data_IF_779080851798
#
_entry.id   IF_779080851798
#
_cell.length_a   1.000
_cell.length_b   1.000
_cell.length_c   1.000
_cell.angle_alpha   90.00
_cell.angle_beta   90.00
_cell.angle_gamma   90.00
#
_symmetry.space_group_name_H-M   'P 1'
#
loop_
_entity.id
_entity.type
_entity.pdbx_description
1 polymer ?
#
# COMPACT_ATOMS: atom_id res chain seq x y z
N UNK A 1 -51.33 -5.65 32.51
CA UNK A 1 -50.30 -5.44 31.95
C UNK A 1 -50.67 -4.41 31.94
N UNK A 2 -50.50 -3.05 32.30
CA UNK A 2 -50.49 -1.36 32.21
C UNK A 2 -50.44 -0.84 31.40
N UNK A 3 -51.32 -0.02 30.43
CA UNK A 3 -50.60 0.66 29.34
C UNK A 3 -49.37 1.66 29.45
N UNK A 4 -48.95 1.43 30.93
CA UNK A 4 -48.00 2.41 31.14
C UNK A 4 -46.58 2.00 30.74
N UNK A 5 -46.13 0.52 30.57
CA UNK A 5 -44.65 0.18 30.03
C UNK A 5 -44.60 0.02 29.20
N UNK A 6 -45.58 0.36 27.94
CA UNK A 6 -45.34 0.34 26.13
C UNK A 6 -44.46 1.94 25.63
N UNK A 7 -44.61 2.58 27.14
CA UNK A 7 -43.80 3.85 26.36
C UNK A 7 -42.27 4.12 27.06
N UNK A 8 -41.43 3.13 27.28
CA UNK A 8 -40.05 2.86 27.26
C UNK A 8 -39.17 2.68 26.22
N UNK A 9 -39.61 2.53 25.12
CA UNK A 9 -39.03 1.56 24.19
C UNK A 9 -39.15 3.42 22.62
N UNK A 10 -39.74 3.87 23.26
CA UNK A 10 -39.57 5.73 21.84
C UNK A 10 -38.03 6.15 22.18
N UNK A 11 -37.17 5.56 21.49
CA UNK A 11 -35.51 6.12 21.21
C UNK A 11 -36.11 7.44 20.77
N UNK A 12 -35.58 8.76 21.28
CA UNK A 12 -35.77 9.59 20.80
C UNK A 12 -35.28 9.94 19.43
N UNK A 13 -36.28 9.72 18.81
CA UNK A 13 -36.95 9.82 17.24
C UNK A 13 -36.62 11.63 16.80
N UNK A 14 -35.34 12.42 16.85
CA UNK A 14 -35.57 13.79 16.97
C UNK A 14 -34.84 14.00 15.30
N UNK A 15 -34.68 12.90 14.71
CA UNK A 15 -34.76 12.98 12.89
C UNK A 15 -35.36 12.37 12.25
N UNK A 16 -35.62 13.09 11.15
CA UNK A 16 -36.77 12.80 10.18
C UNK A 16 -36.84 11.33 9.29
N UNK A 17 -37.70 10.79 9.63
CA UNK A 17 -37.98 9.54 8.37
C UNK A 17 -38.72 9.74 7.75
N UNK A 18 -38.38 9.42 6.66
CA UNK A 18 -39.48 9.04 5.72
C UNK A 18 -39.71 7.79 4.86
N UNK A 19 -40.98 7.23 5.29
CA UNK A 19 -41.06 6.13 5.09
C UNK A 19 -41.78 5.84 3.47
N UNK A 20 -42.10 6.79 3.07
CA UNK A 20 -42.58 6.97 1.69
C UNK A 20 -41.64 6.71 0.64
N UNK A 21 -40.30 8.05 0.98
CA UNK A 21 -39.27 7.79 -0.39
C UNK A 21 -38.49 6.96 0.18
N UNK A 22 -38.17 6.32 1.60
CA UNK A 22 -37.34 5.20 1.88
C UNK A 22 -36.39 5.79 2.53
N UNK A 23 -36.30 7.49 2.70
CA UNK A 23 -35.08 7.70 3.58
C UNK A 23 -35.33 7.38 5.13
N UNK A 24 -33.92 7.17 5.53
CA UNK A 24 -33.25 6.91 6.72
C UNK A 24 -34.09 5.52 7.55
N UNK A 25 -34.31 4.63 6.46
CA UNK A 25 -35.57 3.69 6.48
C UNK A 25 -34.55 2.53 6.15
N UNK A 26 -34.76 1.36 6.91
CA UNK A 26 -34.12 -0.23 6.16
C UNK A 26 -33.92 -0.30 4.71
N UNK A 27 -35.04 0.46 4.44
CA UNK A 27 -34.79 0.64 2.03
C UNK A 27 -33.61 1.74 1.88
N UNK A 28 -33.36 3.00 3.05
CA UNK A 28 -32.49 3.75 2.33
C UNK A 28 -31.01 3.31 1.79
N UNK A 29 -30.80 3.43 0.66
CA UNK A 29 -29.09 2.98 0.33
C UNK A 29 -27.98 3.56 1.12
N UNK A 30 -27.81 4.69 1.87
CA UNK A 30 -27.02 5.09 2.77
C UNK A 30 -27.22 4.88 4.09
N UNK A 31 -28.59 4.43 4.48
CA UNK A 31 -28.25 3.53 6.14
C UNK A 31 -27.80 2.36 5.91
N UNK A 32 -27.34 1.57 4.60
CA UNK A 32 -26.53 0.32 4.71
C UNK A 32 -25.14 0.53 4.57
N UNK A 33 -24.84 1.15 4.62
CA UNK A 33 -23.28 1.67 4.52
C UNK A 33 -22.93 1.66 5.62
N UNK A 34 -22.26 0.27 5.85
CA UNK A 34 -20.57 0.43 6.98
C UNK A 34 -19.10 0.40 6.45
N UNK A 35 -18.13 0.71 7.04
CA UNK A 35 -17.12 0.61 7.08
C UNK A 35 -16.99 -1.07 7.39
N UNK A 36 -16.18 -1.65 6.18
CA UNK A 36 -16.37 -2.62 6.11
C UNK A 36 -15.43 -3.85 7.23
N UNK A 37 -15.30 -4.53 7.65
CA UNK A 37 -15.11 -5.09 8.45
C UNK A 37 -13.00 -5.36 8.19
N UNK A 38 -12.24 -4.84 8.47
CA UNK A 38 -10.30 -5.28 7.92
C UNK A 38 -9.99 -6.38 8.53
N UNK A 39 -9.89 -7.41 8.11
CA UNK A 39 -9.15 -8.54 8.23
C UNK A 39 -7.57 -8.14 8.71
N UNK A 40 -7.01 -9.17 9.50
CA UNK A 40 -5.70 -8.55 10.06
C UNK A 40 -4.71 -9.17 8.68
N UNK A 41 -4.01 -8.36 8.16
CA UNK A 41 -2.70 -8.35 7.08
C UNK A 41 -2.00 -9.01 7.37
N UNK A 42 -2.22 -10.31 7.16
CA UNK A 42 -1.31 -11.57 7.42
C UNK A 42 -0.93 -12.27 6.32
N UNK A 43 -1.27 -12.05 5.21
CA UNK A 43 -1.64 -12.63 3.84
C UNK A 43 0.54 -12.09 3.20
N UNK A 44 0.92 -12.65 2.98
CA UNK A 44 2.03 -12.29 2.40
C UNK A 44 2.16 -11.98 1.25
N UNK A 45 1.64 -13.39 0.91
CA UNK A 45 1.16 -13.15 -1.20
C UNK A 45 0.76 -11.84 -1.18
N UNK A 46 -0.35 -11.49 -1.33
CA UNK A 46 -1.28 -10.91 -0.97
C UNK A 46 -0.41 -9.06 -1.44
N UNK A 47 0.29 -9.03 -0.38
CA UNK A 47 1.03 -7.77 0.08
C UNK A 47 2.15 -7.69 -1.10
N UNK A 48 2.62 -8.53 -1.58
CA UNK A 48 3.92 -8.84 -2.50
C UNK A 48 2.93 -8.63 -3.60
N UNK A 49 1.71 -9.33 -3.95
CA UNK A 49 1.16 -8.99 -5.83
C UNK A 49 0.55 -7.61 -5.81
N UNK A 50 0.39 -6.87 -4.57
CA UNK A 50 -0.12 -5.52 -4.83
C UNK A 50 0.70 -4.40 -4.87
N UNK A 51 2.25 -4.80 -4.03
CA UNK A 51 3.51 -4.20 -4.02
C UNK A 51 3.89 -3.70 -5.89
N UNK A 52 4.13 -5.08 -6.18
CA UNK A 52 4.98 -5.75 -7.46
C UNK A 52 3.75 -5.39 -8.73
N UNK A 53 2.52 -5.46 -8.46
CA UNK A 53 1.96 -5.34 -9.37
C UNK A 53 1.64 -4.29 -9.66
N UNK A 54 1.29 -3.66 -9.10
CA UNK A 54 0.53 -1.81 -9.29
C UNK A 54 1.33 -1.06 -9.16
N UNK A 55 1.43 0.02 -10.05
CA UNK A 55 2.37 1.04 -9.98
C UNK A 55 2.58 1.92 -9.38
N UNK A 56 1.23 2.42 -8.60
CA UNK A 56 0.56 3.67 -7.24
C UNK A 56 0.94 2.76 -6.50
N UNK A 57 0.55 1.64 -6.31
CA UNK A 57 0.99 1.21 -4.85
C UNK A 57 2.36 1.06 -4.51
N UNK A 58 3.12 0.83 -5.10
CA UNK A 58 4.72 0.76 -4.97
C UNK A 58 5.02 2.34 -5.12
N UNK A 59 4.70 3.12 -5.87
CA UNK A 59 4.65 4.69 -5.42
C UNK A 59 4.37 5.08 -4.29
N UNK A 60 3.50 4.77 -3.91
CA UNK A 60 2.97 4.82 -2.38
C UNK A 60 3.98 4.36 -1.20
N UNK A 61 3.99 3.29 -1.54
CA UNK A 61 5.13 3.07 -0.56
C UNK A 61 6.63 3.96 -0.32
N UNK A 62 7.01 3.43 -1.75
CA UNK A 62 8.51 4.14 -1.99
C UNK A 62 9.01 5.28 -1.90
N UNK A 63 8.00 6.29 -2.52
CA UNK A 63 8.31 7.31 -2.62
C UNK A 63 8.63 8.43 -0.92
N UNK A 64 7.59 8.11 -0.03
CA UNK A 64 7.69 8.84 1.30
C UNK A 64 9.39 7.89 1.95
N UNK A 65 9.82 6.95 1.55
CA UNK A 65 11.20 5.95 2.14
C UNK A 65 11.79 7.04 1.52
N UNK A 66 11.89 7.13 0.60
CA UNK A 66 13.00 7.78 -0.42
C UNK A 66 13.15 9.07 0.03
N UNK A 67 11.85 9.84 -0.25
CA UNK A 67 12.16 11.41 0.44
C UNK A 67 12.60 11.37 1.49
N UNK A 68 12.28 10.68 2.53
CA UNK A 68 12.67 10.37 4.23
C UNK A 68 14.20 10.45 4.34
N UNK A 69 14.92 9.26 3.55
CA UNK A 69 16.14 9.59 3.64
C UNK A 69 17.08 10.08 2.48
N UNK A 70 16.44 10.98 2.03
CA UNK A 70 16.54 11.89 0.49
C UNK A 70 17.68 13.01 1.25
N UNK A 71 17.07 13.70 2.36
CA UNK A 71 18.14 14.69 3.07
C UNK A 71 18.45 13.61 4.31
N UNK A 72 19.77 13.11 4.24
CA UNK A 72 20.22 12.50 5.02
C UNK A 72 20.76 13.02 6.75
N UNK A 73 21.08 12.01 8.10
CA UNK A 73 21.55 12.95 8.78
C UNK A 73 22.61 14.14 8.78
N UNK A 74 21.89 15.07 9.99
CA UNK A 74 23.41 15.40 10.44
C UNK A 74 23.88 15.77 12.01
N UNK A 75 25.01 15.03 12.35
CA UNK A 75 25.69 14.85 13.57
C UNK A 75 25.59 16.43 14.08
N UNK A 76 25.20 16.21 15.43
CA UNK A 76 25.81 17.41 16.15
C UNK A 76 26.07 17.49 17.64
N UNK A 77 27.65 17.20 17.81
CA UNK A 77 28.31 16.96 18.87
C UNK A 77 28.35 18.27 19.85
N UNK A 78 28.02 17.90 21.05
CA UNK A 78 27.74 19.04 21.72
C UNK A 78 29.30 18.65 22.83
N UNK A 79 30.57 19.46 22.35
CA UNK A 79 31.38 19.01 23.25
C UNK A 79 32.59 20.40 22.65
N UNK A 80 32.96 21.40 23.88
CA UNK A 80 33.70 22.82 23.84
C UNK A 80 34.91 22.37 22.48
N UNK A 81 34.97 21.23 21.71
CA UNK A 81 36.36 21.65 21.07
C UNK A 81 35.49 21.12 19.18
N UNK A 82 35.72 22.55 18.92
CA UNK A 82 34.50 22.52 17.26
C UNK A 82 35.29 21.37 16.13
N UNK A 83 36.78 21.64 15.67
CA UNK A 83 37.41 20.65 15.19
C UNK A 83 37.65 19.56 15.27
N UNK A 84 37.86 19.19 16.43
CA UNK A 84 37.53 17.14 16.71
C UNK A 84 36.07 17.15 16.52
N UNK A 85 35.55 17.79 16.53
CA UNK A 85 34.31 17.33 16.45
C UNK A 85 33.78 17.13 15.14
N UNK A 86 33.83 18.09 14.85
CA UNK A 86 33.64 17.85 13.18
C UNK A 86 33.77 16.85 12.36
N UNK A 87 35.66 16.77 12.85
CA UNK A 87 36.35 15.58 11.75
C UNK A 87 35.13 13.95 12.68
N UNK A 88 35.38 14.07 13.83
CA UNK A 88 34.21 13.06 14.37
C UNK A 88 33.16 12.29 13.70
N UNK A 89 32.61 13.85 13.37
CA UNK A 89 30.69 13.41 12.58
C UNK A 89 31.75 13.36 10.97
N UNK A 90 32.26 13.95 10.61
CA UNK A 90 32.50 13.18 9.04
C UNK A 90 33.17 11.83 9.17
N UNK A 91 33.64 11.11 10.37
CA UNK A 91 34.25 10.11 10.29
C UNK A 91 33.44 9.12 10.34
N UNK A 92 32.24 9.62 11.18
CA UNK A 92 30.87 8.92 11.08
C UNK A 92 29.84 8.85 10.01
N UNK A 93 29.69 9.50 9.36
CA UNK A 93 29.16 9.67 8.35
C UNK A 93 29.51 9.08 7.33
N UNK A 94 30.93 8.93 7.08
CA UNK A 94 31.36 8.11 6.27
C UNK A 94 31.61 6.59 6.52
N UNK A 95 31.28 6.24 7.66
CA UNK A 95 31.23 4.62 8.32
C UNK A 95 30.34 4.30 7.88
N UNK A 96 28.85 5.35 7.74
CA UNK A 96 27.64 5.02 7.56
C UNK A 96 26.84 4.63 6.13
N UNK A 97 27.76 5.86 5.41
CA UNK A 97 27.66 5.46 4.01
C UNK A 97 28.96 4.22 3.72
N UNK A 98 29.45 3.63 4.12
CA UNK A 98 30.30 2.16 4.21
C UNK A 98 29.45 1.64 4.60
N UNK A 99 28.56 1.43 5.34
CA UNK A 99 27.98 0.35 5.68
C UNK A 99 26.49 0.71 4.76
N UNK A 100 26.09 1.35 3.84
CA UNK A 100 25.01 1.54 3.32
C UNK A 100 23.72 1.74 4.07
N UNK A 101 23.95 2.35 5.22
CA UNK A 101 22.79 2.58 6.48
C UNK A 101 21.72 3.60 5.54
N UNK A 102 21.95 4.14 4.67
CA UNK A 102 20.70 4.95 4.27
C UNK A 102 20.29 4.27 3.20
N UNK A 103 20.55 3.00 2.50
CA UNK A 103 19.79 2.43 1.58
C UNK A 103 19.10 1.02 2.67
N UNK A 104 19.71 1.02 3.28
CA UNK A 104 19.18 -0.15 4.19
C UNK A 104 17.92 0.58 5.24
N UNK A 105 18.19 1.99 5.93
CA UNK A 105 16.97 2.50 6.26
C UNK A 105 15.83 2.86 5.25
N UNK A 106 16.04 2.92 3.66
CA UNK A 106 15.17 3.01 2.97
C UNK A 106 14.03 2.01 2.52
N UNK A 107 14.92 0.98 2.65
CA UNK A 107 14.10 -0.35 2.44
C UNK A 107 13.98 -0.76 3.75
N UNK A 108 13.95 -0.89 4.76
CA UNK A 108 13.10 -0.83 6.07
C UNK A 108 12.00 0.13 6.25
N UNK A 109 12.10 1.38 5.26
CA UNK A 109 11.15 1.81 5.28
C UNK A 109 9.89 1.61 4.48
N UNK A 110 10.47 0.81 3.20
CA UNK A 110 9.45 0.69 2.32
C UNK A 110 8.67 -0.90 3.15
N UNK A 111 9.41 -1.93 3.60
CA UNK A 111 9.00 -2.93 3.91
C UNK A 111 7.82 -2.69 5.49
N UNK A 112 8.28 -1.39 6.45
CA UNK A 112 7.48 -1.12 6.95
C UNK A 112 6.10 -0.46 6.61
N UNK A 113 6.35 -0.19 4.99
CA UNK A 113 5.48 0.57 4.56
C UNK A 113 3.88 -0.36 3.44
N UNK A 114 4.84 -1.67 2.91
CA UNK A 114 4.23 -2.66 2.20
C UNK A 114 3.69 -3.83 3.07
N UNK A 115 4.40 -4.34 4.11
CA UNK A 115 4.02 -4.96 5.27
C UNK A 115 3.73 -4.32 6.43
N UNK A 116 3.89 -3.63 6.57
CA UNK A 116 3.70 -2.90 8.00
C UNK A 116 4.37 -3.11 9.12
N UNK A 117 5.82 -3.62 8.88
CA UNK A 117 6.70 -4.17 9.25
C UNK A 117 8.00 -4.16 8.08
N UNK A 118 9.06 -3.49 8.94
CA UNK A 118 10.62 -3.12 8.23
C UNK A 118 11.58 -4.00 9.34
N UNK A 119 12.66 -4.54 9.33
CA UNK A 119 14.04 -4.73 10.31
C UNK A 119 14.63 -4.52 9.52
N UNK A 120 16.15 -3.91 10.19
CA UNK A 120 17.71 -3.82 10.07
C UNK A 120 17.96 -4.48 10.83
N UNK A 121 19.25 -5.79 10.52
CA UNK A 121 19.79 -6.66 11.53
C UNK A 121 21.22 -5.84 11.31
N UNK A 122 21.79 -5.67 12.55
CA UNK A 122 23.34 -5.20 12.81
C UNK A 122 23.71 -6.24 12.85
N UNK A 123 24.76 -6.23 12.27
CA UNK A 123 25.83 -7.24 12.78
C UNK A 123 27.04 -6.65 13.59
N UNK A 124 27.15 -6.73 14.75
CA UNK A 124 27.78 -5.42 15.89
C UNK A 124 28.92 -6.56 16.22
N UNK A 125 30.02 -6.17 16.46
CA UNK A 125 31.66 -7.05 17.10
C UNK A 125 31.42 -6.45 18.56
N UNK A 126 31.24 -6.71 19.32
CA UNK A 126 31.02 -6.49 20.69
C UNK A 126 31.54 -7.38 21.66
N UNK A 127 32.23 -8.14 21.00
CA UNK A 127 33.35 -9.41 21.79
C UNK A 127 32.84 -10.70 21.98
N UNK A 128 31.64 -10.40 21.38
CA UNK A 128 30.72 -12.26 21.57
C UNK A 128 31.54 -13.27 20.26
N UNK A 129 32.75 -12.62 19.60
CA UNK A 129 32.47 -13.64 18.15
C UNK A 129 31.64 -13.84 17.34
N UNK A 130 31.96 -14.80 16.57
CA UNK A 130 31.49 -15.45 15.48
C UNK A 130 29.89 -16.41 15.98
N UNK A 131 29.58 -16.09 17.29
CA UNK A 131 28.91 -16.78 18.11
C UNK A 131 27.42 -16.82 17.86
N UNK A 132 26.74 -17.33 17.34
CA UNK A 132 25.44 -17.20 16.86
C UNK A 132 24.47 -17.40 18.05
N UNK A 133 24.69 -17.90 19.16
CA UNK A 133 24.42 -17.80 20.20
C UNK A 133 24.10 -16.64 21.30
N UNK A 134 25.29 -15.73 20.52
CA UNK A 134 25.72 -14.33 21.81
C UNK A 134 24.42 -13.16 20.73
N UNK A 135 23.91 -13.74 19.93
CA UNK A 135 23.10 -12.10 18.82
C UNK A 135 21.80 -12.44 19.89
N UNK A 136 21.21 -13.62 20.81
CA UNK A 136 20.52 -13.76 21.60
C UNK A 136 20.56 -12.97 22.89
N UNK A 137 21.72 -12.41 23.16
CA UNK A 137 22.26 -11.22 24.49
C UNK A 137 22.06 -10.07 23.82
N UNK A 138 21.93 -8.88 24.84
CA UNK A 138 22.02 -7.76 24.65
C UNK A 138 23.29 -7.33 24.10
N UNK A 139 23.37 -6.12 23.44
CA UNK A 139 24.47 -5.44 22.79
C UNK A 139 25.25 -5.05 23.97
N UNK A 140 26.77 -5.15 24.49
CA UNK A 140 27.39 -4.79 25.35
C UNK A 140 27.90 -3.63 24.59
N UNK A 141 27.95 -2.53 24.66
CA UNK A 141 28.38 -0.98 24.07
C UNK A 141 29.30 -1.19 24.85
N UNK A 142 29.89 -0.88 26.30
CA UNK A 142 31.35 -1.12 26.26
C UNK A 142 32.31 -1.71 25.63
N UNK A 143 31.79 -2.94 24.86
CA UNK A 143 32.86 -3.55 23.74
C UNK A 143 32.59 -3.56 22.75
N UNK A 144 31.99 -2.90 22.16
CA UNK A 144 31.49 -2.34 20.52
C UNK A 144 32.62 -2.16 20.22
N UNK A 145 33.32 -2.55 19.16
CA UNK A 145 34.59 -2.65 18.15
C UNK A 145 33.56 -1.46 17.22
N UNK A 146 33.14 -2.08 15.96
CA UNK A 146 32.08 -1.91 15.04
C UNK A 146 31.17 -2.46 14.33
N UNK A 147 30.19 -1.64 14.00
CA UNK A 147 29.45 -2.31 13.19
C UNK A 147 29.33 -3.25 11.78
N UNK A 148 29.83 -4.31 11.53
CA UNK A 148 30.67 -4.94 10.03
C UNK A 148 29.63 -5.02 9.35
N UNK A 149 27.90 -5.17 9.35
CA UNK A 149 26.90 -5.22 7.71
C UNK A 149 25.92 -4.93 8.36
N UNK A 150 24.59 -4.35 7.79
CA UNK A 150 23.29 -4.39 7.80
C UNK A 150 22.61 -4.92 7.11
N UNK A 151 21.68 -5.51 7.45
CA UNK A 151 20.48 -6.70 6.43
C UNK A 151 19.64 -6.81 6.88
N UNK A 152 18.38 -6.12 5.73
CA UNK A 152 17.40 -5.69 5.44
C UNK A 152 16.70 -6.87 5.65
N UNK A 153 15.56 -6.76 6.57
CA UNK A 153 14.15 -7.89 6.49
C UNK A 153 12.66 -7.46 6.13
N UNK A 154 11.95 -8.20 5.74
CA UNK A 154 10.32 -7.99 6.18
C UNK A 154 10.01 -8.43 7.49
N UNK A 155 8.57 -8.09 7.91
CA UNK A 155 8.55 -8.52 9.41
C UNK A 155 7.74 -10.35 8.76
N UNK A 156 7.93 -10.73 7.64
CA UNK A 156 7.42 -12.22 8.11
C UNK A 156 8.74 -13.28 7.86
N UNK A 157 9.53 -13.01 7.86
CA UNK A 157 11.01 -13.14 8.46
C UNK A 157 11.12 -13.39 9.92
N UNK A 158 10.56 -12.41 10.22
CA UNK A 158 11.06 -12.27 12.39
C UNK A 158 9.60 -12.43 13.14
N UNK A 159 9.45 -13.59 14.08
CA UNK A 159 8.43 -13.76 14.59
C UNK A 159 8.91 -13.20 16.36
N UNK A 160 8.20 -12.44 17.05
CA UNK A 160 8.21 -12.41 18.04
C UNK A 160 8.53 -13.71 19.22
N UNK A 161 9.65 -13.73 19.42
CA UNK A 161 9.80 -15.16 20.45
C UNK A 161 9.49 -14.87 22.15
N UNK A 162 9.99 -13.88 22.91
CA UNK A 162 10.04 -13.08 24.03
C UNK A 162 9.18 -11.45 24.23
N UNK A 163 8.47 -11.51 25.17
CA UNK A 163 8.23 -10.07 25.23
C UNK A 163 8.52 -9.43 26.64
N UNK A 164 9.32 -8.23 26.95
CA UNK A 164 9.39 -7.81 28.39
C UNK A 164 8.03 -8.32 29.42
N UNK A 165 8.54 -9.07 30.39
CA UNK A 165 7.74 -9.41 31.29
C UNK A 165 7.37 -8.41 32.63
N UNK A 166 8.25 -7.34 32.70
CA UNK A 166 8.26 -6.51 34.39
C UNK A 166 7.43 -5.01 33.43
N UNK A 167 6.49 -5.18 34.57
CA UNK A 167 5.38 -3.70 34.70
C UNK A 167 5.74 -2.59 34.95
N UNK A 168 6.90 -2.37 35.59
CA UNK A 168 7.50 -1.48 36.00
C UNK A 168 8.39 -0.87 35.16
N UNK A 169 9.06 -1.57 33.93
CA UNK A 169 10.03 -0.81 33.32
C UNK A 169 8.66 -0.21 32.09
N UNK A 170 9.67 0.81 31.10
CA UNK A 170 9.02 1.29 30.23
C UNK A 170 8.54 0.46 29.07
N UNK A 171 9.69 -0.94 29.04
CA UNK A 171 9.73 -1.75 28.13
C UNK A 171 8.46 -2.86 28.33
N UNK A 172 7.64 -2.54 29.48
CA UNK A 172 6.66 -3.91 29.41
C UNK A 172 5.84 -3.98 28.05
N UNK A 173 6.01 -5.76 27.42
CA UNK A 173 5.34 -5.92 26.70
C UNK A 173 5.52 -5.57 25.42
N UNK A 174 6.92 -4.83 25.46
CA UNK A 174 7.93 -4.96 24.07
C UNK A 174 8.69 -6.25 23.23
N UNK A 175 8.87 -6.48 22.31
CA UNK A 175 9.60 -7.48 22.02
C UNK A 175 11.05 -7.50 22.53
N UNK A 176 11.44 -8.52 23.25
CA UNK A 176 13.05 -8.65 24.00
C UNK A 176 13.43 -9.28 22.31
N UNK A 177 13.16 -10.82 22.48
CA UNK A 177 13.75 -11.61 21.62
C UNK A 177 12.70 -11.73 20.41
N UNK A 178 13.84 -11.88 19.30
CA UNK A 178 13.35 -12.15 18.04
C UNK A 178 13.54 -13.67 17.26
N UNK A 179 13.13 -14.33 16.64
CA UNK A 179 13.53 -15.29 16.21
C UNK A 179 13.70 -15.35 13.98
N UNK A 180 14.63 -14.95 13.75
CA UNK A 180 14.76 -14.94 12.65
C UNK A 180 14.63 -16.37 12.05
N UNK A 181 13.45 -16.55 10.72
CA UNK A 181 13.43 -17.82 10.18
C UNK A 181 13.83 -17.42 9.00
N UNK A 182 14.93 -18.07 8.87
CA UNK A 182 15.38 -18.37 6.79
C UNK A 182 14.13 -19.47 6.06
N UNK A 183 13.33 -18.52 5.71
CA UNK A 183 12.68 -18.92 4.32
C UNK A 183 12.68 -19.19 3.13
N UNK A 184 14.16 -19.00 2.53
CA UNK A 184 14.67 -18.29 1.11
C UNK A 184 15.86 -19.28 1.04
N UNK A 185 15.55 -20.27 0.74
CA UNK A 185 17.08 -20.65 0.52
C UNK A 185 16.93 -21.32 -0.90
N UNK A 186 17.40 -20.67 -1.98
CA UNK A 186 17.72 -21.12 -3.04
C UNK A 186 18.40 -22.54 -3.46
N UNK A 187 17.84 -22.95 -4.23
CA UNK A 187 18.08 -24.58 -4.71
C UNK A 187 19.25 -24.69 -4.52
N UNK A 188 19.79 -25.68 -3.76
CA UNK A 188 20.70 -26.70 -3.39
C UNK A 188 21.81 -25.61 -2.32
N UNK A 189 21.43 -24.97 -1.45
CA UNK A 189 22.08 -24.47 -0.73
C UNK A 189 21.34 -25.19 1.02
N UNK A 190 22.28 -25.33 1.62
CA UNK A 190 21.48 -26.00 2.97
C UNK A 190 20.35 -24.93 4.23
N UNK A 191 19.62 -25.27 4.40
CA UNK A 191 18.84 -24.38 5.36
C UNK A 191 19.59 -24.10 6.57
N UNK A 192 19.66 -22.54 6.78
CA UNK A 192 20.45 -22.11 7.88
C UNK A 192 19.67 -22.13 8.87
N UNK A 193 20.13 -22.32 10.05
CA UNK A 193 19.15 -22.74 11.49
C UNK A 193 18.62 -21.12 11.73
N UNK A 194 17.45 -21.74 12.62
CA UNK A 194 17.20 -20.00 13.01
C UNK A 194 17.23 -19.78 14.07
N UNK A 195 17.53 -18.32 13.79
CA UNK A 195 18.83 -17.46 15.07
C UNK A 195 17.87 -16.47 16.14
N UNK A 196 18.10 -16.93 17.23
CA UNK A 196 17.41 -15.54 18.42
C UNK A 196 18.33 -14.71 18.40
N UNK A 197 17.78 -13.42 18.51
CA UNK A 197 18.15 -12.59 18.05
C UNK A 197 17.32 -11.35 19.13
N UNK A 198 18.27 -10.64 20.54
CA UNK A 198 17.70 -9.60 20.62
C UNK A 198 17.80 -8.71 20.38
N UNK A 199 16.61 -7.67 20.47
CA UNK A 199 16.40 -6.54 19.73
C UNK A 199 16.93 -5.27 19.75
N UNK A 200 18.26 -5.50 20.85
CA UNK A 200 19.29 -4.23 20.75
C UNK A 200 20.10 -4.31 19.81
N UNK A 201 20.07 -5.26 18.73
CA UNK A 201 21.01 -5.80 17.99
C UNK A 201 19.46 -5.67 16.67
N UNK A 202 18.49 -4.78 16.74
CA UNK A 202 17.63 -5.15 15.58
C UNK A 202 17.51 -3.24 15.57
N UNK A 203 17.35 -2.16 14.35
CA UNK A 203 16.34 -1.48 13.99
C UNK A 203 14.98 -2.00 13.31
N UNK A 204 14.07 -1.67 14.41
CA UNK A 204 12.69 -1.80 13.97
C UNK A 204 12.08 -0.90 13.36
N UNK A 205 11.06 -1.14 12.15
CA UNK A 205 10.46 0.08 11.47
C UNK A 205 9.23 -0.22 11.39
N UNK A 206 8.10 0.23 11.99
CA UNK A 206 6.76 0.22 12.40
C UNK A 206 6.03 0.84 11.20
N UNK A 207 4.75 -0.03 10.70
CA UNK A 207 4.07 0.59 9.43
C UNK A 207 2.93 1.60 10.17
N UNK A 208 1.66 1.44 9.34
CA UNK A 208 0.82 2.33 9.97
C UNK A 208 0.24 1.64 11.78
N UNK A 209 0.33 2.42 12.32
CA UNK A 209 -0.09 2.36 13.83
C UNK A 209 -1.43 1.95 13.80
N UNK A 210 -1.61 0.49 14.82
CA UNK A 210 -2.09 0.13 15.43
C UNK A 210 -3.01 -0.27 16.79
N UNK A 211 -3.42 -0.11 17.25
CA UNK A 211 -4.19 -0.64 18.93
C UNK A 211 -3.28 -1.86 19.12
N UNK A 212 -2.94 -2.12 20.39
CA UNK A 212 -2.45 -3.17 20.63
C UNK A 212 -3.23 -4.42 20.55
N UNK A 213 -4.61 -4.43 20.27
CA UNK A 213 -5.01 -5.76 20.37
C UNK A 213 -4.90 -6.61 18.78
N UNK A 214 -4.93 -5.30 17.60
CA UNK A 214 -4.61 -5.18 15.96
C UNK A 214 -3.19 -5.67 16.34
N UNK A 215 -2.37 -5.31 16.55
CA UNK A 215 -0.64 -5.64 16.54
C UNK A 215 -0.92 -7.28 17.06
N UNK A 216 -1.46 -7.62 18.23
CA UNK A 216 -1.67 -9.00 18.54
C UNK A 216 -1.93 -9.93 17.72
N UNK A 217 -2.87 -9.34 16.58
CA UNK A 217 -3.45 -10.37 15.18
C UNK A 217 -2.40 -10.23 14.32
N UNK A 218 -1.87 -9.33 14.16
CA UNK A 218 -1.06 -9.24 13.20
C UNK A 218 0.21 -9.79 13.52
N UNK A 219 0.55 -10.55 14.80
CA UNK A 219 1.83 -10.94 14.90
C UNK A 219 2.86 -9.79 15.66
N UNK A 220 2.48 -9.37 16.67
CA UNK A 220 2.78 -7.84 16.93
C UNK A 220 3.49 -7.07 16.42
N UNK A 221 3.23 -6.87 14.95
CA UNK A 221 3.28 -5.69 14.10
C UNK A 221 2.33 -4.72 13.61
N UNK A 222 2.64 -3.65 13.04
CA UNK A 222 1.76 -2.74 12.78
C UNK A 222 0.97 -3.15 11.31
N UNK A 223 -0.08 -2.44 10.32
CA UNK A 223 -0.88 -2.81 9.60
C UNK A 223 0.00 -2.04 8.74
N UNK A 224 0.21 -2.58 6.96
CA UNK A 224 0.45 -1.95 5.71
C UNK A 224 -0.45 -0.83 4.89
N UNK A 225 0.45 0.14 4.86
CA UNK A 225 -0.12 1.27 4.26
C UNK A 225 -1.60 0.82 3.15
N UNK A 226 -1.28 -0.42 2.75
CA UNK A 226 -2.37 -0.82 1.35
C UNK A 226 -3.38 -1.14 2.40
N UNK A 227 -3.63 -1.51 3.28
CA UNK A 227 -4.87 -1.57 4.23
C UNK A 227 -6.09 -0.83 4.18
N UNK A 228 -5.67 0.48 3.90
CA UNK A 228 -6.38 1.81 4.30
C UNK A 228 -6.68 2.32 2.50
N UNK A 229 -6.04 1.81 1.76
CA UNK A 229 -6.09 2.10 0.50
C UNK A 229 -6.34 1.36 -1.06
N UNK A 230 -6.67 0.39 -0.78
CA UNK A 230 -6.30 -0.95 -0.97
C UNK A 230 -8.30 -0.90 -2.46
N UNK A 231 -8.98 -0.64 -1.62
CA UNK A 231 -10.37 -0.41 -2.23
C UNK A 231 -10.48 0.93 -3.47
N UNK A 232 -9.41 1.98 -2.95
CA UNK A 232 -9.19 3.47 -3.40
C UNK A 232 -8.15 2.96 -5.05
N UNK A 233 -7.32 2.04 -4.62
CA UNK A 233 -6.63 1.58 -5.53
C UNK A 233 -7.18 0.54 -6.79
N UNK A 234 -8.03 -0.11 -6.14
CA UNK A 234 -8.84 -1.13 -7.21
C UNK A 234 -9.90 -0.17 -7.97
N UNK A 235 -10.75 0.98 -7.32
CA UNK A 235 -11.50 1.59 -8.15
C UNK A 235 -10.54 2.57 -9.01
N UNK A 236 -9.49 2.84 -8.96
CA UNK A 236 -8.94 3.49 -9.44
C UNK A 236 -8.39 3.16 -10.91
N UNK A 237 -7.60 1.52 -10.37
CA UNK A 237 -7.19 0.42 -11.61
C UNK A 237 -8.29 0.12 -12.85
N UNK A 238 -9.43 0.29 -12.02
CA UNK A 238 -10.72 -0.51 -13.06
C UNK A 238 -10.70 0.76 -13.81
N UNK A 239 -10.97 2.38 -13.17
CA UNK A 239 -11.44 3.34 -14.35
C UNK A 239 -10.67 3.68 -15.06
N UNK A 240 -9.39 3.05 -15.21
CA UNK A 240 -7.90 3.45 -15.97
C UNK A 240 -8.35 2.12 -17.29
N UNK A 241 -8.42 0.80 -16.74
CA UNK A 241 -8.60 -0.12 -17.82
C UNK A 241 -10.04 -0.10 -17.78
N UNK A 242 -10.99 0.36 -17.85
CA UNK A 242 -12.53 0.61 -18.27
C UNK A 242 -12.46 1.49 -19.37
N UNK A 243 -11.71 2.90 -18.95
CA UNK A 243 -11.56 3.94 -20.13
C UNK A 243 -10.15 3.32 -21.28
N UNK A 244 -9.29 2.65 -21.27
CA UNK A 244 -8.48 1.98 -22.18
C UNK A 244 -9.69 0.90 -23.01
N UNK A 245 -10.81 0.43 -22.75
CA UNK A 245 -11.41 -0.65 -23.09
C UNK A 245 -12.39 0.18 -23.58
N UNK A 246 -13.01 1.41 -23.42
CA UNK A 246 -13.63 2.23 -24.12
C UNK A 246 -13.11 2.89 -25.22
N UNK A 247 -11.88 2.93 -25.34
CA UNK A 247 -10.85 3.37 -26.46
C UNK A 247 -11.00 1.93 -27.34
N UNK A 248 -10.84 0.72 -27.03
CA UNK A 248 -10.78 0.05 -28.29
C UNK A 248 -12.33 -0.41 -29.10
N UNK A 249 -13.37 -0.29 -27.84
CA UNK A 249 -14.73 -0.37 -27.99
C UNK A 249 -15.35 1.00 -28.37
N UNK A 250 -14.81 2.20 -29.17
CA UNK A 250 -15.03 3.42 -29.14
C UNK A 250 -16.47 3.45 -30.47
N UNK A 251 -16.04 2.46 -31.34
CA UNK A 251 -17.30 2.01 -32.40
C UNK A 251 -18.00 0.26 -32.16
N UNK A 252 -18.97 0.83 -31.70
CA UNK A 252 -19.79 -0.84 -31.66
C UNK A 252 -20.32 -0.34 -32.50
N UNK A 253 -20.26 -1.37 -33.82
CA UNK A 253 -21.29 -2.05 -35.12
C UNK A 253 -22.50 -2.60 -34.32
N UNK A 254 -23.90 -1.86 -35.07
CA UNK A 254 -25.15 -2.03 -34.80
C UNK A 254 -25.20 -2.54 -36.32
N UNK A 255 -25.14 -4.06 -36.09
CA UNK A 255 -25.62 -5.01 -38.08
C UNK A 255 -27.44 -5.38 -37.54
N UNK A 256 -28.13 -4.57 -38.41
CA UNK A 256 -29.43 -5.12 -38.59
C UNK A 256 -29.47 -6.00 -39.66
N UNK A 257 -30.02 -7.21 -39.95
CA UNK A 257 -30.92 -8.21 -40.98
C UNK A 257 -32.18 -8.70 -40.41
N UNK A 258 -33.01 -8.43 -41.80
CA UNK A 258 -33.66 -9.24 -41.50
C UNK A 258 -33.67 -10.54 -41.53
N UNK A 259 -35.10 -11.40 -40.90
CA UNK A 259 -34.74 -13.03 -40.55
C UNK A 259 -33.76 -13.59 -39.37
N UNK A 260 -33.16 -12.61 -38.97
CA UNK A 260 -32.08 -13.34 -38.14
C UNK A 260 -32.55 -14.09 -36.92
N UNK A 261 -34.10 -13.31 -36.12
CA UNK A 261 -34.74 -13.65 -35.46
C UNK A 261 -35.55 -15.24 -35.85
N UNK A 262 -36.15 -15.48 -36.82
CA UNK A 262 -36.48 -16.73 -36.94
C UNK A 262 -35.65 -17.39 -37.33
N UNK A 263 -33.93 -17.14 -37.93
CA UNK A 263 -33.16 -18.12 -37.77
C UNK A 263 -32.51 -18.82 -36.43
N UNK A 264 -32.61 -17.97 -35.34
CA UNK A 264 -32.02 -18.46 -34.36
C UNK A 264 -33.54 -18.89 -33.84
N UNK A 265 -34.91 -19.24 -34.02
CA UNK A 265 -36.02 -19.67 -33.48
C UNK A 265 -35.73 -21.23 -34.43
N UNK A 266 -35.32 -21.40 -35.44
CA UNK A 266 -35.41 -22.54 -36.44
C UNK A 266 -34.11 -23.48 -36.23
N UNK A 267 -33.29 -23.32 -35.02
CA UNK A 267 -31.96 -24.18 -34.23
C UNK A 267 -31.00 -24.25 -35.43
N UNK A 268 -31.13 -23.22 -36.48
CA UNK A 268 -29.81 -22.57 -37.36
C UNK A 268 -28.34 -21.70 -37.12
N UNK A 269 -28.58 -22.13 -35.33
CA UNK A 269 -27.52 -21.14 -34.32
C UNK A 269 -26.23 -20.46 -34.60
N UNK A 270 -25.60 -22.15 -35.23
CA UNK A 270 -24.54 -22.50 -36.05
C UNK A 270 -23.92 -21.21 -37.11
N UNK A 271 -24.71 -21.44 -37.89
CA UNK A 271 -24.46 -20.82 -39.24
C UNK A 271 -24.94 -18.85 -38.69
N UNK A 272 -25.80 -18.43 -37.91
CA UNK A 272 -25.93 -17.12 -37.51
C UNK A 272 -24.51 -17.18 -37.17
N UNK A 273 -24.14 -17.58 -35.96
CA UNK A 273 -22.96 -17.53 -35.42
C UNK A 273 -21.63 -17.62 -36.06
N UNK A 274 -21.09 -18.60 -37.18
CA UNK A 274 -20.02 -18.17 -38.16
C UNK A 274 -20.34 -17.49 -38.66
N UNK A 275 -21.49 -16.73 -39.40
CA UNK A 275 -21.71 -15.11 -40.24
C UNK A 275 -21.23 -14.12 -39.45
N UNK A 276 -21.82 -14.05 -38.22
CA UNK A 276 -21.20 -12.90 -37.10
C UNK A 276 -19.60 -12.71 -36.99
N UNK A 277 -18.92 -14.24 -36.93
CA UNK A 277 -17.55 -14.08 -36.56
C UNK A 277 -16.69 -13.83 -37.66
N UNK A 278 -17.25 -14.04 -39.16
CA UNK A 278 -16.91 -14.05 -40.10
C UNK A 278 -16.80 -12.11 -41.14
N UNK A 279 -18.16 -12.07 -40.55
CA UNK A 279 -18.41 -10.09 -40.44
C UNK A 279 -17.17 -9.46 -39.29
N UNK A 280 -17.46 -9.76 -38.27
CA UNK A 280 -16.34 -9.27 -37.25
C UNK A 280 -14.70 -9.43 -37.69
N UNK A 281 -14.65 -10.86 -38.12
CA UNK A 281 -13.42 -10.78 -38.62
C UNK A 281 -12.74 -9.70 -40.26
N UNK A 282 -13.84 -9.51 -40.91
CA UNK A 282 -13.95 -8.55 -41.81
C UNK A 282 -13.87 -7.44 -41.44
N UNK A 283 -14.46 -7.23 -40.45
CA UNK A 283 -14.14 -5.59 -40.15
C UNK A 283 -13.27 -5.28 -39.38
N UNK A 284 -12.43 -6.52 -38.09
CA UNK A 284 -11.20 -6.57 -37.72
C UNK A 284 -9.87 -6.25 -38.45
N UNK A 285 -9.75 -6.56 -39.90
CA UNK A 285 -9.12 -6.91 -40.96
C UNK A 285 -8.45 -6.23 -41.74
N UNK A 286 -10.06 -6.05 -42.39
CA UNK A 286 -10.36 -5.54 -43.79
C UNK A 286 -10.85 -4.06 -43.83
N UNK A 287 -11.33 -3.84 -42.76
CA UNK A 287 -12.34 -2.73 -42.46
C UNK A 287 -13.37 -2.13 -43.35
N UNK A 288 -13.55 -3.67 -43.87
CA UNK A 288 -14.94 -3.38 -44.77
C UNK A 288 -15.64 -4.72 -44.01
N UNK A 289 -16.86 -4.24 -44.33
CA UNK A 289 -18.20 -5.06 -44.19
C UNK A 289 -18.72 -5.65 -45.17
N UNK A 290 -18.94 -7.13 -45.40
CA UNK A 290 -19.99 -7.32 -46.78
C UNK A 290 -21.18 -7.39 -46.42
N UNK A 291 -22.27 -6.34 -46.55
CA UNK A 291 -23.96 -6.70 -45.89
C UNK A 291 -24.71 -6.78 -47.29
N UNK A 292 -25.56 -8.08 -46.88
CA UNK A 292 -26.41 -8.51 -47.97
C UNK A 292 -27.53 -6.89 -48.70
N UNK A 293 -28.39 -7.32 -49.67
CA UNK A 293 -29.46 -5.82 -49.88
C UNK A 293 -30.12 -5.38 -49.25
N UNK A 294 -30.84 -5.96 -48.35
CA UNK A 294 -31.61 -5.51 -47.25
C UNK A 294 -30.95 -5.44 -45.74
N UNK A 295 -29.79 -5.54 -45.55
CA UNK A 295 -29.14 -5.34 -44.33
C UNK A 295 -28.53 -4.04 -44.13
N UNK A 296 -28.82 -3.49 -42.70
CA UNK A 296 -27.77 -1.75 -42.39
C UNK A 296 -27.19 -2.30 -41.43
N UNK A 297 -25.73 -1.44 -41.36
CA UNK A 297 -24.96 -1.39 -40.42
C UNK A 297 -24.68 0.08 -40.15
N UNK A 298 -25.28 0.42 -38.72
CA UNK A 298 -24.71 1.59 -37.93
C UNK A 298 -23.89 1.41 -37.23
N UNK A 299 -22.79 2.56 -36.99
CA UNK A 299 -21.36 2.85 -36.10
C UNK A 299 -22.25 3.44 -35.33
N UNK A 300 -22.65 3.41 -34.30
CA UNK A 300 -22.74 4.21 -32.89
C UNK A 300 -21.68 4.38 -31.88
N UNK A 301 -21.21 5.63 -31.65
CA UNK A 301 -20.25 6.05 -31.37
C UNK A 301 -20.70 6.45 -29.34
N UNK A 302 -19.64 5.98 -28.89
CA UNK A 302 -19.90 6.34 -27.32
C UNK A 302 -19.36 7.63 -27.09
N UNK A 303 -20.10 8.34 -26.76
CA UNK A 303 -19.45 9.85 -26.34
C UNK A 303 -18.39 9.77 -25.26
N UNK A 304 -17.57 10.04 -25.36
CA UNK A 304 -16.64 10.04 -24.40
C UNK A 304 -16.20 11.40 -23.58
N UNK A 305 -17.27 12.26 -23.82
CA UNK A 305 -17.37 13.37 -23.07
C UNK A 305 -17.45 13.86 -21.70
N UNK A 306 -16.49 14.31 -20.81
CA UNK A 306 -16.51 14.06 -18.91
C UNK A 306 -15.51 12.56 -18.98
N UNK A 307 -15.24 12.04 -19.50
CA UNK A 307 -14.20 11.12 -18.85
C UNK A 307 -13.00 11.45 -18.80
N UNK A 308 -12.26 11.80 -19.27
CA UNK A 308 -11.28 13.07 -18.74
C UNK A 308 -11.28 13.63 -17.40
N UNK A 309 -12.30 14.42 -17.08
CA UNK A 309 -12.74 14.65 -15.52
C UNK A 309 -13.46 14.19 -14.86
N UNK A 310 -14.04 12.57 -15.31
CA UNK A 310 -13.74 11.75 -14.22
C UNK A 310 -12.68 11.05 -13.65
N UNK A 311 -11.54 10.91 -14.91
CA UNK A 311 -10.61 10.08 -14.36
C UNK A 311 -9.45 11.04 -13.66
N UNK A 312 -9.62 12.77 -13.49
CA UNK A 312 -9.22 13.36 -12.52
C UNK A 312 -9.51 13.25 -11.67
N UNK A 313 -11.13 13.02 -11.16
CA UNK A 313 -11.76 13.03 -9.46
C UNK A 313 -11.12 11.75 -9.07
N UNK A 314 -10.70 10.34 -10.03
CA UNK A 314 -10.24 9.49 -8.98
C UNK A 314 -8.34 9.55 -8.59
N UNK A 315 -8.14 10.08 -9.61
CA UNK A 315 -6.58 10.35 -9.04
C UNK A 315 -6.80 11.44 -7.96
N UNK A 316 -7.63 12.17 -7.83
CA UNK A 316 -7.67 12.86 -6.66
C UNK A 316 -7.54 12.34 -5.79
N UNK A 317 -8.76 11.56 -5.07
CA UNK A 317 -9.47 10.78 -4.25
C UNK A 317 -8.19 9.47 -4.56
N UNK A 318 -7.61 9.05 -4.62
CA UNK A 318 -6.01 8.24 -4.67
C UNK A 318 -4.88 9.23 -3.63
N UNK A 319 -5.01 10.47 -4.29
CA UNK A 319 -4.27 11.23 -3.74
C UNK A 319 -4.16 11.61 -2.61
N UNK A 320 -5.84 11.94 -2.53
CA UNK A 320 -5.84 11.83 -0.96
C UNK A 320 -5.79 10.84 -0.04
N UNK A 321 -5.71 9.35 -0.63
CA UNK A 321 -5.87 8.23 0.15
C UNK A 321 -4.54 7.98 0.18
N UNK A 322 -4.01 8.15 -0.66
CA UNK A 322 -2.24 8.38 -0.12
C UNK A 322 -1.71 9.36 0.40
N UNK A 323 -2.27 10.07 0.66
CA UNK A 323 -1.43 11.67 1.59
C UNK A 323 -0.49 11.97 0.77
N UNK A 324 -0.47 12.07 -0.62
CA UNK A 324 0.98 11.95 -1.39
C UNK A 324 0.04 13.27 -2.34
N UNK A 325 0.46 14.49 -2.51
CA UNK A 325 0.12 15.46 -3.79
C UNK A 325 0.00 15.01 -5.20
N UNK A 326 -1.22 15.33 -5.34
CA UNK A 326 -1.51 14.67 -7.56
C UNK A 326 -0.19 14.92 -8.15
N UNK A 327 0.35 16.03 -7.99
CA UNK A 327 1.95 16.35 -8.70
C UNK A 327 2.99 15.29 -8.56
N UNK A 328 3.23 15.50 -7.30
CA UNK A 328 4.28 13.99 -7.01
C UNK A 328 3.47 12.62 -7.90
N UNK A 329 2.04 11.96 -7.26
CA UNK A 329 1.77 11.05 -7.80
C UNK A 329 1.45 10.70 -8.93
N UNK A 330 0.69 11.92 -10.16
CA UNK A 330 0.79 11.59 -11.36
C UNK A 330 1.73 12.37 -12.48
N UNK A 331 2.76 13.00 -11.79
CA UNK A 331 4.11 13.64 -12.74
C UNK A 331 3.53 14.88 -13.37
N UNK A 332 2.39 15.41 -13.10
CA UNK A 332 2.02 16.79 -13.85
C UNK A 332 1.57 17.54 -12.94
N UNK A 333 1.35 19.10 -12.93
CA UNK A 333 0.95 19.70 -12.41
C UNK A 333 -0.43 19.66 -13.26
N UNK A 334 -1.57 20.15 -12.29
CA UNK A 334 -2.98 20.24 -12.78
C UNK A 334 -2.92 21.82 -13.66
N UNK A 335 -3.23 21.73 -15.02
CA UNK A 335 -3.32 22.78 -16.25
C UNK A 335 -4.26 23.72 -15.59
N UNK A 336 -4.06 24.62 -15.32
CA UNK A 336 -4.57 26.04 -14.61
C UNK A 336 -4.18 26.57 -13.56
N UNK A 337 -3.30 26.11 -12.12
CA UNK A 337 -2.91 26.47 -11.15
C UNK A 337 -1.26 26.55 -10.62
N UNK A 338 -0.68 27.40 -11.48
CA UNK A 338 0.93 27.47 -11.80
C UNK A 338 1.37 28.15 -10.34
N UNK A 339 0.68 28.76 -9.35
CA UNK A 339 0.69 28.58 -7.55
C UNK A 339 0.45 27.70 -6.70
N UNK A 340 -0.23 26.83 -7.13
CA UNK A 340 -0.70 25.94 -6.24
C UNK A 340 0.27 24.67 -6.07
N UNK A 341 1.19 23.89 -7.07
CA UNK A 341 2.57 23.31 -6.97
C UNK A 341 3.17 23.11 -5.96
N UNK A 342 4.21 24.63 -5.60
CA UNK A 342 5.05 24.97 -4.90
C UNK A 342 4.58 24.74 -3.71
N UNK A 343 2.94 25.01 -3.04
CA UNK A 343 2.40 24.89 -1.93
C UNK A 343 2.12 23.42 -1.57
N UNK A 344 2.13 22.45 -2.21
CA UNK A 344 1.91 21.00 -2.55
C UNK A 344 3.05 20.21 -2.21
N UNK A 345 3.93 20.75 -2.52
CA UNK A 345 5.27 20.08 -2.22
C UNK A 345 5.75 20.58 -0.99
N UNK A 346 5.76 21.80 -0.89
CA UNK A 346 6.41 22.04 -0.04
C UNK A 346 5.22 21.14 1.68
N UNK A 347 4.02 21.15 1.64
CA UNK A 347 3.43 20.64 2.86
C UNK A 347 3.48 18.96 2.74
N UNK A 348 3.96 18.46 1.57
CA UNK A 348 4.71 17.07 1.42
C UNK A 348 5.82 17.24 2.14
N UNK A 349 6.95 18.19 1.90
CA UNK A 349 8.24 18.00 2.50
C UNK A 349 7.70 18.21 4.37
N UNK A 350 6.69 19.08 4.25
CA UNK A 350 6.77 19.31 5.96
C UNK A 350 6.36 18.03 6.55
N UNK A 351 5.14 16.79 5.78
CA UNK A 351 5.02 15.97 6.21
C UNK A 351 6.11 14.34 6.52
N UNK A 352 7.02 14.41 5.12
CA UNK A 352 8.49 13.88 5.33
C UNK A 352 8.86 14.17 6.52
N UNK A 353 9.34 15.97 7.16
CA UNK A 353 9.68 16.00 7.78
C UNK A 353 9.52 15.26 9.18
N UNK A 354 7.96 15.37 9.76
CA UNK A 354 7.23 14.67 10.29
C UNK A 354 7.52 13.86 10.79
N UNK A 355 7.62 12.69 10.13
CA UNK A 355 8.00 11.19 9.64
C UNK A 355 9.52 11.13 9.93
N UNK A 356 10.33 11.92 9.00
CA UNK A 356 11.68 11.62 9.93
C UNK A 356 12.03 11.81 11.86
N UNK A 357 10.92 13.30 11.71
CA UNK A 357 11.39 13.31 13.41
C UNK A 357 10.53 11.95 14.75
N UNK A 358 9.55 11.46 14.10
CA UNK A 358 8.85 10.41 14.12
C UNK A 358 9.50 8.71 14.51
N UNK A 359 10.11 8.71 13.42
CA UNK A 359 10.23 7.65 13.20
C UNK A 359 11.88 7.40 12.88
N UNK A 360 12.70 8.05 12.74
CA UNK A 360 13.97 8.25 12.31
C UNK A 360 15.22 8.96 13.82
N UNK A 361 14.86 10.09 13.77
CA UNK A 361 15.48 11.00 14.86
C UNK A 361 15.35 10.96 16.09
N UNK A 362 13.88 9.83 16.49
CA UNK A 362 12.85 10.03 18.26
C UNK A 362 13.15 9.51 18.54
#
# INVERSE_FOLDING_TARGET
MTPAARLAKIARADAWENVITGHRTSRDKTTGARIQTIAPAVDRQKLEDIYHGDDMAAKVADLPAQDMVREWITLSIDTGDTERNTQAADDTLQALDDLGARAACREALTWASVFGGGMVLMYIDDGGGDNVEAMAEPVDESRVRRVESLDVYDRFEFEIETEYSDPTKPSYGKPETYRLRNQTSVRGQASQPDILIHESRLLRFDGVLTNRRRKVRNNGWCDPVFTRIETVLADFGVSWAGAAHLLTDFAVGVFKSPGIMQAIATDQDDVVHDRMMVMDMCRSTIRMLPLDGDEDFERRQTPLSGLPEMLDRFALRMSAAARMPITLMMGQSPSGLNNTAEGDIRFWYDQIGAKQNAELRG
#
